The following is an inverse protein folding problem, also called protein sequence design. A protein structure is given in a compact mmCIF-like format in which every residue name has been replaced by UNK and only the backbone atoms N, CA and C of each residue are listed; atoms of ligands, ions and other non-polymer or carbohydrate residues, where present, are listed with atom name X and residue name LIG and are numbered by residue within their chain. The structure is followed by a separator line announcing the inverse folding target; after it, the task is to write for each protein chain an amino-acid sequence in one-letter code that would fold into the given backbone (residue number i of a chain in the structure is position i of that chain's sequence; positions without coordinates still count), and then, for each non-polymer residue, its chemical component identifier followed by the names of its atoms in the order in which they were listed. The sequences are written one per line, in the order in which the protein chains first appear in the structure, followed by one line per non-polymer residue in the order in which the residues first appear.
data_IF_920597899233
#
_entry.id   IF_920597899233
#
_cell.length_a   1.000
_cell.length_b   1.000
_cell.length_c   1.000
_cell.angle_alpha   90.00
_cell.angle_beta   90.00
_cell.angle_gamma   90.00
#
_symmetry.space_group_name_H-M   'P 1'
#
loop_
_entity.id
_entity.type
_entity.pdbx_description
1 polymer ?
#
# COMPACT_ATOMS: atom_id res chain seq x y z
N UNK A 1 -40.58 9.58 16.84
CA UNK A 1 -40.49 8.60 15.96
C UNK A 1 -38.78 8.46 15.21
N UNK A 2 -37.65 7.29 15.40
CA UNK A 2 -36.70 7.71 14.58
C UNK A 2 -36.74 7.44 14.11
N UNK A 3 -36.25 8.02 12.71
CA UNK A 3 -36.38 7.20 11.26
C UNK A 3 -34.49 6.54 11.42
N UNK A 4 -33.96 5.51 11.45
CA UNK A 4 -33.22 4.98 11.75
C UNK A 4 -31.92 5.22 10.04
N UNK A 5 -31.01 5.20 10.67
CA UNK A 5 -30.04 5.01 9.32
C UNK A 5 -30.18 3.82 8.97
N UNK A 6 -29.67 3.74 7.66
CA UNK A 6 -28.60 2.62 6.77
C UNK A 6 -28.46 2.82 5.51
N UNK A 7 -27.56 3.88 5.58
CA UNK A 7 -26.62 3.95 4.35
C UNK A 7 -24.98 2.98 4.21
N UNK A 8 -25.81 1.76 3.82
CA UNK A 8 -24.53 0.84 4.11
C UNK A 8 -23.47 0.84 2.45
N UNK A 9 -23.21 1.25 2.55
CA UNK A 9 -21.64 1.44 1.29
C UNK A 9 -21.26 -0.19 1.51
N UNK A 10 -21.76 -0.88 0.89
CA UNK A 10 -21.07 -2.34 0.81
C UNK A 10 -19.32 -2.38 0.05
N UNK A 11 -18.28 -1.61 1.14
CA UNK A 11 -16.87 -1.67 0.70
C UNK A 11 -16.77 -3.61 0.61
N UNK A 12 -16.82 -3.96 -0.23
CA UNK A 12 -16.59 -5.05 -0.17
C UNK A 12 -15.03 -5.37 -0.36
N UNK A 13 -14.44 -5.32 0.87
CA UNK A 13 -12.92 -5.65 1.36
C UNK A 13 -12.58 -6.52 -0.24
N UNK A 14 -11.30 -5.98 -0.62
CA UNK A 14 -10.48 -6.93 -1.55
C UNK A 14 -9.80 -8.34 -0.90
N UNK A 15 -11.00 -9.11 -1.53
CA UNK A 15 -10.31 -10.89 -0.90
C UNK A 15 -8.96 -10.93 -1.15
N UNK A 16 -8.26 -10.59 -0.14
CA UNK A 16 -6.55 -10.88 -0.37
C UNK A 16 -5.89 -10.80 -1.82
N UNK A 17 -4.51 -10.48 -1.56
CA UNK A 17 -3.99 -10.05 -2.53
C UNK A 17 -3.33 -8.60 -2.78
N UNK A 18 -2.27 -7.94 -3.56
CA UNK A 18 -1.95 -6.68 -3.60
C UNK A 18 -3.08 -6.53 -4.25
N UNK A 19 -3.38 -4.99 -3.90
CA UNK A 19 -4.46 -3.91 -4.25
C UNK A 19 -3.36 -3.02 -5.31
N UNK A 20 -4.25 -2.57 -6.26
CA UNK A 20 -3.90 -1.51 -6.93
C UNK A 20 -3.99 -0.24 -5.53
N UNK A 21 -2.74 0.70 -5.48
CA UNK A 21 -2.34 1.67 -4.91
C UNK A 21 -1.60 2.73 -5.14
N UNK A 22 -1.63 3.83 -5.49
CA UNK A 22 -1.24 4.99 -5.48
C UNK A 22 -0.67 5.82 -4.13
N UNK A 23 0.78 6.07 -4.08
CA UNK A 23 1.03 6.65 -2.62
C UNK A 23 2.11 7.57 -2.68
N UNK A 24 2.41 8.28 -1.82
CA UNK A 24 3.49 9.21 -1.59
C UNK A 24 4.28 9.36 -0.34
N UNK A 25 5.42 8.69 0.05
CA UNK A 25 6.31 8.36 1.25
C UNK A 25 7.06 10.00 1.38
N UNK A 26 6.98 10.00 2.66
CA UNK A 26 8.54 11.32 3.23
C UNK A 26 9.12 11.10 2.35
N UNK A 27 10.02 12.17 1.69
CA UNK A 27 11.47 12.47 1.25
C UNK A 27 10.39 11.99 -0.36
N UNK A 28 9.33 12.13 -0.98
CA UNK A 28 8.83 12.53 -2.09
C UNK A 28 9.02 10.85 -2.94
N UNK A 29 9.19 9.56 -1.83
CA UNK A 29 9.44 9.05 -3.09
C UNK A 29 7.54 8.39 -2.93
N UNK A 30 7.85 8.54 -4.40
CA UNK A 30 6.43 7.65 -5.45
C UNK A 30 6.02 6.22 -5.19
N UNK A 31 4.85 6.05 -4.82
CA UNK A 31 4.69 4.47 -4.79
C UNK A 31 3.87 3.86 -5.87
N UNK A 32 3.83 3.42 -7.03
CA UNK A 32 2.89 2.68 -7.42
C UNK A 32 2.55 1.30 -7.54
N UNK A 33 1.61 0.76 -7.02
CA UNK A 33 1.43 -0.71 -7.03
C UNK A 33 0.03 -1.14 -7.96
N UNK A 34 0.37 -2.37 -8.81
CA UNK A 34 -0.96 -2.79 -9.80
C UNK A 34 -1.45 -3.72 -9.27
N UNK A 35 -2.82 -4.23 -9.10
CA UNK A 35 -3.31 -4.99 -9.07
C UNK A 35 -2.88 -6.59 -9.21
N UNK A 36 -2.15 -7.23 -8.21
CA UNK A 36 -1.43 -8.42 -8.37
C UNK A 36 -0.15 -8.36 -8.52
N UNK A 37 0.53 -7.04 -8.84
CA UNK A 37 1.86 -7.15 -9.11
C UNK A 37 2.00 -6.45 -10.58
N UNK A 38 2.59 -5.71 -10.95
CA UNK A 38 4.28 -5.16 -10.31
C UNK A 38 4.18 -3.63 -9.17
N UNK A 39 5.30 -3.70 -8.31
CA UNK A 39 5.26 -2.58 -7.89
C UNK A 39 6.27 -1.13 -8.08
N UNK A 40 6.24 -0.37 -8.39
CA UNK A 40 7.19 0.75 -8.81
C UNK A 40 7.55 1.68 -7.61
N UNK A 41 8.71 1.84 -7.52
CA UNK A 41 9.68 3.12 -6.76
C UNK A 41 10.24 4.03 -7.30
N UNK A 42 9.66 4.98 -7.41
CA UNK A 42 9.91 6.23 -8.07
C UNK A 42 9.65 5.86 -9.88
N UNK A 43 9.37 5.13 -10.05
CA UNK A 43 9.17 4.80 -11.37
C UNK A 43 9.61 3.88 -11.97
N UNK A 44 10.43 3.05 -10.94
CA UNK A 44 11.29 1.87 -10.82
C UNK A 44 10.53 0.86 -10.59
N UNK A 45 10.61 -0.88 -11.11
CA UNK A 45 10.08 -1.48 -10.60
C UNK A 45 10.93 -2.45 -9.75
N UNK A 46 10.17 -2.13 -8.15
CA UNK A 46 10.88 -3.14 -6.92
C UNK A 46 10.38 -4.40 -7.15
N UNK A 47 11.24 -4.97 -6.78
CA UNK A 47 11.15 -6.93 -6.25
C UNK A 47 10.35 -6.88 -5.06
N UNK A 48 9.31 -7.10 -5.71
CA UNK A 48 7.75 -7.94 -4.98
C UNK A 48 8.32 -9.12 -4.15
N UNK A 49 7.46 -8.86 -2.66
CA UNK A 49 7.45 -10.19 -1.61
C UNK A 49 6.73 -10.33 -0.86
N UNK A 50 5.57 -11.33 -1.28
CA UNK A 50 4.43 -11.72 -0.63
C UNK A 50 4.95 -12.37 0.62
N UNK A 51 4.57 -11.75 1.55
CA UNK A 51 4.40 -12.52 3.09
C UNK A 51 3.42 -13.75 3.76
N UNK A 52 1.87 -12.73 2.86
CA UNK A 52 0.65 -13.36 3.06
C UNK A 52 -0.25 -12.62 2.25
N UNK A 53 -1.97 -12.99 2.57
CA UNK A 53 -2.72 -12.22 1.27
C UNK A 53 -2.75 -10.60 1.78
N UNK A 54 -2.63 -10.31 2.90
CA UNK A 54 -3.02 -9.03 3.48
C UNK A 54 -1.36 -8.05 3.39
N UNK A 55 0.04 -8.89 3.51
CA UNK A 55 1.33 -7.88 3.56
C UNK A 55 1.98 -8.32 2.75
N UNK A 56 2.62 -7.07 1.65
CA UNK A 56 3.59 -7.32 0.87
C UNK A 56 5.10 -6.52 0.87
N UNK A 57 5.41 -6.84 0.35
CA UNK A 57 7.29 -5.53 0.73
C UNK A 57 7.33 -5.73 -1.10
N UNK A 58 7.64 -4.20 -1.04
CA UNK A 58 8.53 -3.76 -2.54
C UNK A 58 9.84 -3.24 -2.08
N UNK A 59 11.09 -3.56 -2.81
CA UNK A 59 12.24 -3.42 -2.44
C UNK A 59 12.83 -2.80 -3.90
N UNK A 60 13.32 -1.77 -3.69
CA UNK A 60 14.10 -0.90 -4.91
C UNK A 60 15.45 -1.48 -4.38
N UNK A 61 15.75 -2.70 -5.53
CA UNK A 61 17.64 -3.16 -5.28
C UNK A 61 18.38 -1.82 -5.50
N UNK A 62 18.07 -0.98 -6.05
CA UNK A 62 19.28 0.26 -6.50
C UNK A 62 19.57 1.05 -4.73
N UNK A 63 18.35 1.71 -4.52
CA UNK A 63 18.55 2.72 -3.38
C UNK A 63 18.49 2.02 -2.08
N UNK A 64 17.83 0.60 -1.85
CA UNK A 64 17.88 0.09 -0.78
C UNK A 64 16.43 -0.05 0.10
N UNK A 65 15.47 1.01 -0.74
CA UNK A 65 14.23 1.49 -0.25
C UNK A 65 13.45 0.09 -0.02
N UNK A 66 12.61 -0.33 0.79
CA UNK A 66 11.68 -0.93 1.01
C UNK A 66 10.44 -0.30 1.36
N UNK A 67 9.26 -0.44 0.73
CA UNK A 67 7.72 0.04 0.27
C UNK A 67 7.15 -1.53 1.34
N UNK A 68 6.39 -0.88 3.03
CA UNK A 68 5.33 -1.77 2.97
C UNK A 68 3.90 -2.12 3.14
N UNK A 69 3.40 -3.02 2.03
CA UNK A 69 2.06 -2.79 1.36
C UNK A 69 0.93 -3.58 2.42
N UNK A 70 0.38 -3.16 3.53
CA UNK A 70 -1.05 -3.98 4.17
C UNK A 70 -2.30 -3.97 3.95
N UNK A 71 -3.14 -4.73 3.70
CA UNK A 71 -4.51 -5.01 3.65
C UNK A 71 -5.33 -4.75 4.96
N UNK A 72 -5.71 -3.69 5.16
CA UNK A 72 -6.37 -3.64 6.64
C UNK A 72 -7.72 -4.40 6.71
N UNK A 73 -7.84 -4.89 7.64
CA UNK A 73 -9.54 -5.69 7.73
C UNK A 73 -10.71 -4.81 7.47
N UNK A 74 -10.62 -3.30 7.75
CA UNK A 74 -11.67 -2.39 7.12
C UNK A 74 -11.47 -2.19 5.57
N UNK A 75 -10.57 -3.33 5.09
CA UNK A 75 -10.42 -2.50 3.35
C UNK A 75 -9.76 -1.19 2.75
N UNK A 76 -9.48 -0.65 3.90
CA UNK A 76 -8.10 0.27 3.55
C UNK A 76 -6.72 -0.31 3.43
N UNK A 77 -6.23 0.24 2.39
CA UNK A 77 -4.43 0.06 2.52
C UNK A 77 -4.00 0.27 3.36
N UNK A 78 -2.64 0.12 4.14
CA UNK A 78 -2.22 0.55 4.94
C UNK A 78 -0.51 0.64 3.64
N UNK A 79 0.34 1.80 3.92
CA UNK A 79 2.01 1.80 3.20
C UNK A 79 2.75 2.61 4.14
N UNK A 80 3.75 1.93 4.11
CA UNK A 80 5.23 2.53 5.18
C UNK A 80 6.11 1.83 4.07
N UNK A 81 7.34 3.27 4.59
CA UNK A 81 8.49 2.60 4.01
C UNK A 81 9.78 2.77 4.85
N UNK A 82 10.99 2.26 4.32
CA UNK A 82 12.13 1.85 5.30
C UNK A 82 13.31 2.37 4.27
N UNK A 83 13.88 3.17 4.32
CA UNK A 83 15.09 3.33 3.78
C UNK A 83 16.27 3.60 4.37
N UNK A 84 17.21 3.58 3.79
CA UNK A 84 19.04 3.88 4.38
C UNK A 84 19.43 4.80 5.53
N UNK A 85 19.85 4.80 6.49
CA UNK A 85 20.11 5.67 7.42
C UNK A 85 19.14 6.16 8.84
N UNK A 86 18.38 5.10 8.50
CA UNK A 86 16.90 5.11 9.58
C UNK A 86 15.91 6.07 9.28
N UNK A 87 16.11 6.29 8.00
CA UNK A 87 14.82 6.65 7.15
C UNK A 87 13.35 6.21 7.41
N UNK A 88 12.47 6.47 8.12
CA UNK A 88 11.31 5.50 7.90
C UNK A 88 9.83 6.49 7.63
N UNK A 89 8.55 6.18 7.46
CA UNK A 89 7.48 6.97 7.64
C UNK A 89 6.56 6.16 7.21
N UNK A 90 5.14 6.51 7.39
CA UNK A 90 3.54 6.22 6.58
C UNK A 90 3.62 6.95 5.48
N UNK A 91 3.07 6.44 4.06
CA UNK A 91 3.20 7.40 3.14
C UNK A 91 1.50 7.50 2.92
N UNK A 92 1.05 8.56 2.13
CA UNK A 92 -0.13 9.16 2.22
C UNK A 92 -0.47 8.79 0.99
N UNK A 93 -1.56 7.67 0.94
CA UNK A 93 -2.36 7.18 0.00
C UNK A 93 -3.46 7.54 -0.63
N UNK A 94 -2.94 8.17 -2.32
CA UNK A 94 -4.01 8.69 -2.73
C UNK A 94 -5.38 8.10 -3.70
N UNK A 95 -5.02 6.83 -3.99
CA UNK A 95 -5.83 6.04 -4.64
C UNK A 95 -5.83 4.32 -4.36
N UNK A 96 -6.82 3.87 -3.73
CA UNK A 96 -7.01 2.83 -3.38
C UNK A 96 -8.34 1.71 -4.28
#
# INVERSE_FOLDING_TARGET
MFAKDTGASTSAAPSGGLQLVNATCPGHIAVHADRGGPVYINGKEAKLKKFNENYFEARDEATGTVVSINNNPDGSVGVSYTGKNRANGICQVTAQ
#
